data_IF_483570290689
#
_entry.id   IF_483570290689
#
_cell.length_a   1.000
_cell.length_b   1.000
_cell.length_c   1.000
_cell.angle_alpha   90.00
_cell.angle_beta   90.00
_cell.angle_gamma   90.00
#
_symmetry.space_group_name_H-M   'P 1'
#
loop_
_entity.id
_entity.type
_entity.pdbx_description
1 polymer ?
#
# COMPACT_ATOMS: atom_id res chain seq x y z
N UNK A 1 4.40 -2.19 -15.19
CA UNK A 1 4.38 -3.29 -14.54
C UNK A 1 5.54 -3.59 -14.44
N UNK A 2 6.79 -3.44 -13.52
CA UNK A 2 8.32 -4.03 -13.34
C UNK A 2 8.26 -5.20 -12.14
N UNK A 3 9.01 -6.39 -12.61
CA UNK A 3 9.39 -7.42 -11.55
C UNK A 3 10.74 -7.69 -11.94
N UNK A 4 11.08 -8.21 -10.67
CA UNK A 4 12.24 -9.19 -10.10
C UNK A 4 12.40 -10.32 -9.95
N UNK A 5 13.28 -10.61 -9.21
CA UNK A 5 13.16 -12.48 -9.02
C UNK A 5 12.16 -12.68 -8.02
N UNK A 6 12.02 -11.25 -7.05
CA UNK A 6 11.00 -12.00 -5.31
C UNK A 6 10.22 -10.92 -5.72
N UNK A 7 10.00 -9.79 -6.45
CA UNK A 7 8.92 -8.92 -6.52
C UNK A 7 8.46 -8.34 -8.10
N UNK A 8 6.68 -7.77 -7.36
CA UNK A 8 6.53 -7.22 -8.65
C UNK A 8 6.34 -5.81 -7.91
N UNK A 9 6.36 -4.38 -8.81
CA UNK A 9 5.98 -3.35 -8.66
C UNK A 9 4.83 -3.11 -9.68
N UNK A 10 3.75 -2.86 -9.31
CA UNK A 10 2.24 -2.66 -9.94
C UNK A 10 1.36 -1.79 -9.48
N UNK A 11 0.68 -0.61 -10.05
CA UNK A 11 -0.52 0.32 -9.66
C UNK A 11 -0.76 -0.33 -8.43
N UNK A 12 -1.22 0.38 -7.11
CA UNK A 12 -2.12 -0.30 -5.92
C UNK A 12 -3.73 -0.15 -6.99
N UNK A 13 -4.14 -1.56 -6.14
CA UNK A 13 -5.83 -1.89 -6.20
C UNK A 13 -6.13 -1.65 -5.09
N UNK A 14 -7.59 -0.90 -5.56
CA UNK A 14 -8.78 -1.05 -3.98
C UNK A 14 -8.80 -2.06 -3.16
N UNK A 15 -8.56 -3.28 -3.73
CA UNK A 15 -8.64 -4.60 -3.13
C UNK A 15 -7.42 -4.83 -2.03
N UNK A 16 -5.97 -3.79 -2.21
CA UNK A 16 -4.99 -3.81 -1.20
C UNK A 16 -5.19 -3.12 0.25
N UNK A 17 -6.75 -2.82 0.29
CA UNK A 17 -6.56 -1.69 1.37
C UNK A 17 -6.46 -2.47 2.74
N UNK A 18 -6.54 -3.86 2.63
CA UNK A 18 -6.51 -4.77 3.81
C UNK A 18 -4.85 -5.19 4.11
N UNK A 19 -4.26 -5.09 3.18
CA UNK A 19 -2.67 -5.20 3.72
C UNK A 19 -2.59 -3.42 3.45
N UNK A 20 -2.57 -3.15 2.83
CA UNK A 20 -1.90 -1.72 3.47
C UNK A 20 -2.62 -0.64 4.94
N UNK A 21 -3.69 -1.16 5.09
CA UNK A 21 -4.49 -0.90 6.70
C UNK A 21 -3.07 -1.69 7.64
N UNK A 22 -3.01 -3.18 7.14
CA UNK A 22 -2.57 -3.96 8.20
C UNK A 22 -0.71 -3.36 8.54
N UNK A 23 -0.31 -2.54 7.36
CA UNK A 23 0.87 -1.98 7.98
C UNK A 23 0.93 -0.57 8.29
N UNK A 24 -0.21 0.16 7.37
CA UNK A 24 0.25 1.00 7.74
C UNK A 24 -0.72 1.88 9.14
N UNK A 25 -1.32 1.24 9.90
CA UNK A 25 -2.18 1.23 11.31
C UNK A 25 -0.77 1.44 12.29
N UNK A 26 0.80 1.07 12.21
CA UNK A 26 1.79 1.12 12.77
C UNK A 26 1.64 2.53 13.04
N UNK A 27 2.15 3.12 14.50
CA UNK A 27 2.53 4.33 14.44
C UNK A 27 3.76 4.61 14.65
N UNK A 28 4.67 3.76 14.14
CA UNK A 28 6.15 3.61 13.73
C UNK A 28 6.53 4.10 12.34
N UNK A 29 5.48 4.21 11.41
CA UNK A 29 5.24 4.14 9.51
C UNK A 29 5.19 5.23 9.37
N UNK A 30 3.63 5.44 9.27
CA UNK A 30 3.17 6.92 8.35
C UNK A 30 3.74 8.49 9.06
N UNK A 31 3.49 8.44 10.51
CA UNK A 31 4.17 9.64 10.90
C UNK A 31 5.35 10.26 10.97
N UNK A 32 6.51 8.82 10.95
CA UNK A 32 7.76 9.21 10.22
C UNK A 32 8.14 9.64 9.08
N UNK A 33 7.38 9.59 7.74
CA UNK A 33 7.17 10.01 6.69
C UNK A 33 6.25 11.26 6.80
N UNK A 34 5.37 11.23 7.59
CA UNK A 34 4.51 13.12 7.93
C UNK A 34 3.21 12.54 7.26
N UNK A 35 2.70 11.22 7.35
CA UNK A 35 1.03 10.98 7.15
C UNK A 35 0.51 10.30 8.25
N UNK A 36 -0.87 10.48 8.32
CA UNK A 36 -1.21 9.88 10.10
C UNK A 36 -1.30 8.31 9.69
N UNK A 37 -1.59 7.46 11.02
CA UNK A 37 -1.47 6.33 10.84
C UNK A 37 -3.26 6.05 10.31
N UNK A 38 -2.88 4.78 9.64
CA UNK A 38 -4.36 4.58 8.86
C UNK A 38 -5.63 3.97 9.61
N UNK A 39 -6.30 4.61 9.93
CA UNK A 39 -7.66 4.08 11.25
C UNK A 39 -8.41 3.04 11.07
N UNK A 40 -8.33 2.76 9.74
CA UNK A 40 -9.30 1.70 9.04
C UNK A 40 -9.14 1.07 7.64
N UNK A 41 -9.73 -0.36 7.49
CA UNK A 41 -9.36 -0.73 5.79
C UNK A 41 -9.95 0.56 5.19
N UNK A 42 -11.37 0.75 5.15
CA UNK A 42 -11.81 1.92 4.40
C UNK A 42 -10.84 2.94 4.58
N UNK A 43 -10.86 3.57 5.79
CA UNK A 43 -9.81 4.68 5.33
C UNK A 43 -8.47 4.51 4.19
N UNK A 44 -7.76 3.29 4.68
CA UNK A 44 -6.92 2.67 3.33
C UNK A 44 -7.26 2.35 2.45
N UNK A 45 -8.65 2.18 2.03
CA UNK A 45 -9.23 2.20 0.69
C UNK A 45 -9.12 3.37 0.16
N UNK A 46 -9.84 4.59 0.70
CA UNK A 46 -9.58 5.90 0.44
C UNK A 46 -8.30 6.72 -0.10
N UNK A 47 -7.73 6.23 0.99
CA UNK A 47 -5.68 6.40 0.69
C UNK A 47 -5.53 5.84 -0.94
N UNK A 48 -5.58 4.94 -1.22
CA UNK A 48 -5.54 4.28 -2.51
C UNK A 48 -6.02 4.90 -3.40
N UNK A 49 -7.45 5.13 -3.72
CA UNK A 49 -8.16 5.76 -4.20
C UNK A 49 -7.45 7.31 -4.47
N UNK A 50 -7.03 8.00 -3.93
CA UNK A 50 -7.30 8.92 -3.62
C UNK A 50 -5.39 9.70 -4.03
N UNK A 51 -4.58 8.91 -3.10
CA UNK A 51 -3.18 9.58 -3.19
C UNK A 51 -2.47 8.40 -3.56
N UNK A 52 -2.81 7.01 -3.26
CA UNK A 52 -1.70 5.96 -3.86
C UNK A 52 -1.79 5.59 -4.94
N UNK A 53 -2.80 6.33 -5.57
CA UNK A 53 -3.25 5.93 -7.15
C UNK A 53 -2.51 7.07 -8.38
N UNK A 54 -1.67 7.87 -7.82
CA UNK A 54 -0.84 8.48 -8.65
C UNK A 54 0.28 8.11 -9.66
N UNK A 55 0.12 8.97 -11.00
CA UNK A 55 1.30 7.79 -11.41
C UNK A 55 2.77 7.44 -11.15
N UNK A 56 3.66 6.46 -11.27
CA UNK A 56 4.29 6.06 -10.78
C UNK A 56 4.66 5.78 -9.22
N UNK A 57 3.47 5.60 -8.37
CA UNK A 57 3.07 4.72 -7.01
C UNK A 57 2.82 3.47 -7.31
N UNK A 58 3.88 2.94 -6.56
CA UNK A 58 3.15 1.53 -6.87
C UNK A 58 3.22 0.06 -5.26
N UNK A 59 2.36 -0.46 -5.36
CA UNK A 59 2.56 -1.30 -4.29
C UNK A 59 3.77 -2.25 -4.72
N UNK A 60 4.69 -2.78 -3.66
CA UNK A 60 5.73 -3.82 -3.61
C UNK A 60 5.35 -5.04 -3.44
N UNK A 61 4.57 -6.24 -4.46
CA UNK A 61 3.93 -7.12 -4.38
C UNK A 61 5.43 -8.62 -3.67
N UNK A 62 5.52 -9.19 -2.65
CA UNK A 62 5.87 -10.73 -2.89
C UNK A 62 5.30 -11.48 -3.84
N UNK A 63 6.19 -11.97 -4.31
CA UNK A 63 5.37 -13.19 -5.62
C UNK A 63 5.05 -14.65 -4.95
N UNK A 64 5.72 -14.73 -3.93
CA UNK A 64 4.84 -16.16 -2.79
C UNK A 64 3.84 -15.81 -2.09
N UNK A 65 3.74 -15.02 -1.84
CA UNK A 65 2.18 -14.53 -1.04
C UNK A 65 1.35 -13.74 -2.04
N UNK A 66 1.58 -13.36 -3.19
CA UNK A 66 1.09 -11.85 -3.76
C UNK A 66 0.63 -11.07 -2.65
N UNK A 67 1.21 -10.70 -1.90
CA UNK A 67 0.43 -9.49 -0.39
C UNK A 67 1.43 -8.41 -0.89
N UNK A 68 0.51 -7.39 -0.80
CA UNK A 68 1.22 -6.25 -1.25
C UNK A 68 1.82 -5.59 0.06
#
# INVERSE_FOLDING_TARGET
MLETKRLILRPWQVEDAQSCYKYAKNPNIGPKAGWPVHESVENSREIIRTVLSAPNTFAVVLKETMEP
#
